data_IF_966624786012
#
_entry.id   IF_966624786012
#
_cell.length_a   1.000
_cell.length_b   1.000
_cell.length_c   1.000
_cell.angle_alpha   90.00
_cell.angle_beta   90.00
_cell.angle_gamma   90.00
#
_symmetry.space_group_name_H-M   'P 1'
#
loop_
_entity.id
_entity.type
_entity.pdbx_description
1 polymer ?
#
# COMPACT_ATOMS: atom_id res chain seq x y z
N UNK A 1 -16.57 -9.28 2.73
CA UNK A 1 -16.96 -7.56 2.39
C UNK A 1 -15.78 -7.76 2.92
N UNK A 2 -15.41 -6.40 2.94
CA UNK A 2 -14.34 -5.31 3.24
C UNK A 2 -15.23 -3.84 4.16
N UNK A 3 -14.32 -3.29 4.66
CA UNK A 3 -14.53 -1.77 4.92
C UNK A 3 -13.64 -1.30 5.41
N UNK A 4 -13.88 -0.29 5.00
CA UNK A 4 -12.88 1.37 5.17
C UNK A 4 -13.45 2.65 5.96
N UNK A 5 -12.69 3.26 6.73
CA UNK A 5 -13.24 4.62 6.93
C UNK A 5 -12.03 5.85 7.40
N UNK A 6 -12.12 7.08 6.52
CA UNK A 6 -11.54 7.49 6.88
C UNK A 6 -11.76 9.34 6.94
N UNK A 7 -11.13 9.75 8.42
CA UNK A 7 -11.98 11.13 8.77
C UNK A 7 -11.01 12.10 8.68
N UNK A 8 -11.01 13.38 8.39
CA UNK A 8 -10.01 14.24 8.45
C UNK A 8 -9.61 14.87 9.63
N UNK A 9 -10.15 14.76 10.62
CA UNK A 9 -10.45 15.25 12.00
C UNK A 9 -10.50 16.90 11.84
N UNK A 10 -9.47 17.00 12.81
CA UNK A 10 -8.95 19.02 13.15
C UNK A 10 -8.15 19.13 11.78
N UNK A 11 -7.44 18.79 10.42
CA UNK A 11 -6.69 18.83 10.23
C UNK A 11 -7.18 19.94 9.07
N UNK A 12 -6.31 20.92 8.48
CA UNK A 12 -6.68 21.90 7.63
C UNK A 12 -7.13 20.90 5.79
N UNK A 13 -6.11 19.63 5.83
CA UNK A 13 -6.53 19.13 4.49
C UNK A 13 -6.42 18.00 4.62
N UNK A 14 -7.14 17.08 3.80
CA UNK A 14 -6.95 15.45 4.08
C UNK A 14 -5.68 14.92 3.33
N UNK A 15 -4.70 14.89 3.93
CA UNK A 15 -3.69 13.75 3.20
C UNK A 15 -3.53 12.30 3.46
N UNK A 16 -4.27 11.93 3.79
CA UNK A 16 -4.01 10.04 3.70
C UNK A 16 -4.89 9.94 2.72
N UNK A 17 -4.64 8.94 1.89
CA UNK A 17 -5.02 8.04 0.64
C UNK A 17 -5.17 6.89 0.90
N UNK A 18 -5.89 6.04 0.44
CA UNK A 18 -6.47 4.67 1.13
C UNK A 18 -6.70 3.75 -0.54
N UNK A 19 -6.48 2.65 -0.84
CA UNK A 19 -6.51 1.97 -1.82
C UNK A 19 -6.75 -0.12 -1.34
N UNK A 20 -7.74 -0.28 -2.11
CA UNK A 20 -8.26 -1.58 -1.60
C UNK A 20 -8.21 -2.19 -2.98
N UNK A 21 -7.65 -3.06 -3.48
CA UNK A 21 -7.74 -4.24 -4.51
C UNK A 21 -7.82 -5.99 -4.58
N UNK A 22 -8.72 -5.90 -5.46
CA UNK A 22 -9.07 -7.43 -5.16
C UNK A 22 -8.40 -8.34 -6.43
N UNK A 23 -7.65 -9.39 -6.24
CA UNK A 23 -7.16 -10.11 -6.92
C UNK A 23 -6.49 -11.65 -7.19
N UNK A 24 -6.54 -12.07 -8.73
CA UNK A 24 -6.81 -13.49 -8.61
C UNK A 24 -5.31 -13.95 -9.27
N UNK A 25 -4.65 -14.58 -7.85
CA UNK A 25 -3.29 -14.36 -8.44
C UNK A 25 -2.69 -15.93 -8.49
N UNK A 26 -2.10 -17.09 -9.75
CA UNK A 26 -1.88 -17.78 -9.45
C UNK A 26 -3.18 -18.98 -9.13
N UNK A 27 -4.26 -18.56 -9.56
CA UNK A 27 -5.72 -19.58 -8.48
C UNK A 27 -5.47 -19.22 -7.41
N UNK A 28 -4.71 -18.29 -6.44
CA UNK A 28 -5.17 -18.04 -5.23
C UNK A 28 -6.03 -16.25 -4.95
N UNK A 29 -7.42 -16.13 -4.24
CA UNK A 29 -7.48 -14.73 -4.19
C UNK A 29 -7.00 -13.89 -3.34
N UNK A 30 -6.26 -12.88 -4.01
CA UNK A 30 -4.97 -12.31 -2.62
C UNK A 30 -6.07 -10.66 -2.72
N UNK A 31 -5.85 -10.36 -1.62
CA UNK A 31 -6.55 -8.69 -1.06
C UNK A 31 -5.55 -8.21 -0.88
N UNK A 32 -5.39 -7.05 -1.27
CA UNK A 32 -4.32 -5.80 -1.16
C UNK A 32 -4.93 -4.85 -0.51
N UNK A 33 -4.67 -4.05 1.10
CA UNK A 33 -5.36 -2.97 1.51
C UNK A 33 -3.97 -2.14 1.90
N UNK A 34 -3.85 -0.72 0.91
CA UNK A 34 -3.01 0.22 1.13
C UNK A 34 -3.66 1.43 1.82
N UNK A 35 -2.60 1.81 3.03
CA UNK A 35 -3.37 3.04 3.42
C UNK A 35 -2.00 3.51 3.48
N UNK A 36 -2.31 4.93 3.41
CA UNK A 36 -0.97 5.93 2.82
C UNK A 36 -1.39 7.09 3.46
N UNK A 37 -0.09 7.71 4.57
CA UNK A 37 -0.31 8.71 5.67
C UNK A 37 0.61 9.90 5.11
N UNK A 38 -0.27 10.73 4.40
CA UNK A 38 0.65 11.71 3.83
C UNK A 38 0.48 12.91 4.62
N UNK A 39 2.51 13.45 4.60
CA UNK A 39 3.28 14.19 4.94
C UNK A 39 3.34 15.68 4.17
N UNK A 40 3.39 16.97 4.41
CA UNK A 40 3.91 18.10 3.79
C UNK A 40 2.63 18.31 2.47
N UNK A 41 1.77 17.65 2.21
CA UNK A 41 0.92 17.87 1.01
C UNK A 41 0.53 15.92 0.63
N UNK A 42 -0.35 15.83 -0.16
CA UNK A 42 -1.14 14.53 -0.46
C UNK A 42 -0.69 13.87 -1.50
N UNK A 43 0.44 14.52 -2.92
CA UNK A 43 0.53 14.03 -3.91
C UNK A 43 1.57 12.59 -3.38
N UNK A 44 2.02 12.79 -2.84
CA UNK A 44 3.21 11.17 -2.58
C UNK A 44 2.00 10.35 -2.29
N UNK A 45 1.32 10.18 -1.12
CA UNK A 45 0.31 9.55 -0.99
C UNK A 45 -0.98 9.27 -2.37
N UNK A 46 -0.81 10.22 -2.85
CA UNK A 46 -1.87 9.99 -4.36
C UNK A 46 -1.22 8.90 -5.20
N UNK A 47 0.08 9.11 -5.31
CA UNK A 47 0.85 8.64 -6.03
C UNK A 47 1.14 7.16 -5.96
N UNK A 48 1.47 6.85 -4.75
CA UNK A 48 1.14 5.36 -4.27
C UNK A 48 -0.13 4.82 -4.34
N UNK A 49 -0.69 5.61 -3.82
CA UNK A 49 -2.36 5.26 -4.01
C UNK A 49 -2.76 4.21 -5.80
N UNK A 50 -2.20 5.52 -6.48
CA UNK A 50 -2.03 4.96 -8.40
C UNK A 50 -1.05 4.32 -8.45
N UNK A 51 -0.09 3.43 -7.63
CA UNK A 51 0.96 2.67 -8.63
C UNK A 51 1.88 1.54 -7.69
N UNK A 52 1.52 1.86 -6.41
CA UNK A 52 1.88 0.74 -5.18
C UNK A 52 1.09 -0.85 -6.22
N UNK A 53 0.00 -0.58 -5.40
CA UNK A 53 -0.77 -2.09 -5.02
C UNK A 53 -1.12 -3.18 -6.47
N UNK A 54 -0.84 -1.83 -7.47
CA UNK A 54 -0.64 -2.14 -9.08
C UNK A 54 0.86 -3.16 -9.48
N UNK A 55 2.03 -2.30 -8.85
CA UNK A 55 3.11 -3.05 -9.62
C UNK A 55 3.37 -4.61 -8.43
N UNK A 56 2.47 -4.03 -7.07
CA UNK A 56 2.82 -4.97 -5.67
C UNK A 56 2.20 -6.29 -7.11
N UNK A 57 1.25 -6.48 -7.41
CA UNK A 57 0.35 -7.43 -7.89
C UNK A 57 0.71 -8.38 -9.16
N UNK A 58 1.78 -7.46 -10.17
CA UNK A 58 2.98 -7.86 -11.15
C UNK A 58 3.94 -8.13 -10.51
N UNK A 59 4.34 -8.07 -9.46
CA UNK A 59 5.57 -8.46 -9.17
C UNK A 59 5.66 -9.86 -8.90
N UNK A 60 6.94 -10.98 -9.51
CA UNK A 60 7.09 -12.20 -9.38
C UNK A 60 7.10 -12.73 -8.60
N UNK A 61 7.49 -12.28 -7.10
CA UNK A 61 8.25 -12.74 -6.02
C UNK A 61 6.98 -12.25 -5.23
N UNK A 62 5.79 -11.79 -5.66
CA UNK A 62 4.46 -11.43 -4.16
C UNK A 62 4.38 -12.42 -3.63
N UNK A 63 3.50 -13.44 -4.03
CA UNK A 63 3.30 -14.69 -3.29
C UNK A 63 4.46 -15.43 -2.82
N UNK A 64 5.74 -15.40 -2.91
CA UNK A 64 6.73 -16.17 -2.86
C UNK A 64 7.71 -15.47 -1.26
N UNK A 65 7.44 -14.03 -1.94
CA UNK A 65 8.16 -13.35 -0.54
C UNK A 65 7.80 -11.99 -0.80
N UNK A 66 6.36 -11.69 0.21
CA UNK A 66 6.01 -10.30 -0.12
C UNK A 66 6.50 -8.94 0.50
N UNK A 67 7.52 -9.48 1.31
CA UNK A 67 8.24 -8.64 1.96
C UNK A 67 9.72 -7.83 1.12
N UNK A 68 9.83 -9.00 -0.04
CA UNK A 68 10.73 -8.39 -1.03
C UNK A 68 10.13 -7.93 -1.73
N UNK A 69 8.85 -8.23 -2.35
CA UNK A 69 8.34 -7.42 -3.47
C UNK A 69 7.97 -6.17 -3.02
N UNK A 70 7.87 -5.86 -1.61
CA UNK A 70 6.82 -4.70 -1.52
C UNK A 70 8.46 -3.94 -1.39
N UNK A 71 9.59 -4.29 -0.79
CA UNK A 71 11.01 -3.13 -0.92
C UNK A 71 10.92 -3.01 -1.79
N UNK A 72 11.37 -3.70 -3.03
CA UNK A 72 11.20 -3.68 -4.48
C UNK A 72 10.74 -2.88 -4.96
N UNK A 73 9.40 -3.12 -5.51
CA UNK A 73 8.45 -1.96 -5.98
C UNK A 73 8.57 -0.72 -4.89
N UNK A 74 8.52 -0.82 -3.36
CA UNK A 74 8.58 0.53 -2.96
C UNK A 74 10.15 1.18 -3.51
N UNK A 75 10.90 0.98 -3.40
CA UNK A 75 12.56 1.33 -4.22
C UNK A 75 11.95 1.91 -5.18
N UNK A 76 11.31 1.43 -6.33
CA UNK A 76 11.07 1.50 -8.29
C UNK A 76 10.45 2.90 -8.04
N UNK A 77 9.12 3.26 -6.84
CA UNK A 77 8.76 4.30 -7.10
C UNK A 77 8.87 5.42 -6.12
N UNK A 78 9.87 5.38 -5.15
CA UNK A 78 10.50 6.27 -4.15
C UNK A 78 11.75 5.82 -4.52
N UNK A 79 12.37 6.60 -4.42
CA UNK A 79 14.01 6.47 -3.81
C UNK A 79 14.36 7.58 -3.07
N UNK A 80 13.22 7.77 -2.31
CA UNK A 80 13.99 8.49 -0.40
C UNK A 80 13.94 7.57 0.41
N UNK A 81 14.99 7.22 1.05
CA UNK A 81 15.34 6.42 2.27
C UNK A 81 14.57 6.37 3.82
N UNK A 82 13.70 7.34 3.60
CA UNK A 82 13.20 7.61 4.98
C UNK A 82 12.00 6.94 4.91
N UNK A 83 11.14 6.23 4.34
CA UNK A 83 9.46 5.41 4.50
C UNK A 83 9.97 4.07 5.12
N UNK A 84 8.89 4.12 6.05
CA UNK A 84 8.62 3.15 6.79
C UNK A 84 7.78 2.68 6.40
N UNK A 85 7.98 0.83 5.54
CA UNK A 85 7.16 0.15 4.74
C UNK A 85 6.41 -1.30 5.66
N UNK A 86 5.43 -1.42 6.26
CA UNK A 86 4.97 -2.56 7.28
C UNK A 86 3.93 -3.33 6.76
N UNK A 87 4.21 -4.82 5.98
CA UNK A 87 3.39 -5.57 5.40
C UNK A 87 2.79 -6.02 6.78
N UNK A 88 1.53 -5.87 7.15
CA UNK A 88 0.77 -7.23 8.08
C UNK A 88 0.02 -8.47 7.48
N UNK A 89 0.68 -9.20 7.23
CA UNK A 89 0.03 -10.59 7.03
C UNK A 89 -1.27 -11.01 7.70
N UNK A 90 -2.38 -10.89 7.48
CA UNK A 90 -3.21 -11.27 7.81
C UNK A 90 -4.33 -12.70 7.20
N UNK A 91 -4.50 -13.64 8.04
CA UNK A 91 -4.97 -14.58 7.18
C UNK A 91 -6.11 -14.51 6.13
N UNK A 92 -5.52 -15.41 5.60
CA UNK A 92 -6.48 -15.37 3.76
C UNK A 92 -5.97 -14.69 2.79
N UNK A 93 -4.68 -14.57 2.83
CA UNK A 93 -3.99 -14.14 1.55
C UNK A 93 -4.28 -12.93 1.85
N UNK A 94 -4.33 -11.90 2.81
CA UNK A 94 -4.78 -10.60 2.20
C UNK A 94 -3.50 -10.14 3.20
N UNK A 95 -3.21 -8.69 3.16
CA UNK A 95 -2.38 -8.09 3.13
C UNK A 95 -2.84 -5.99 3.22
N UNK A 96 -2.32 -5.88 4.66
CA UNK A 96 -2.08 -4.72 5.17
C UNK A 96 -1.07 -4.27 4.90
N UNK A 97 -0.89 -2.72 4.25
CA UNK A 97 0.34 -1.62 3.73
C UNK A 97 0.17 -0.72 4.65
N UNK A 98 0.98 -0.07 5.24
CA UNK A 98 1.04 1.02 5.50
C UNK A 98 2.39 1.68 5.25
N UNK A 99 2.02 2.76 4.74
CA UNK A 99 3.10 3.98 4.23
C UNK A 99 3.05 4.76 4.91
N UNK A 100 3.97 5.42 6.02
CA UNK A 100 4.06 6.75 6.51
C UNK A 100 5.31 7.43 6.24
N UNK A 101 5.12 8.12 5.88
CA UNK A 101 5.84 9.31 5.71
C UNK A 101 6.49 10.72 6.34
N UNK A 102 7.55 10.65 7.42
CA UNK A 102 8.18 11.33 8.15
C UNK A 102 8.76 12.47 7.57
#
# INVERSE_FOLDING_TARGET
SCGYSSFKGRRPTMEDRYDVKFAKMKGQSVSLFGVFDGHAGALAAEYLKEHLLDNLIKHPQFLRNPKLALSNVFFLLFTMPSCVVRPFPVPYHTYLITVDYF
#
